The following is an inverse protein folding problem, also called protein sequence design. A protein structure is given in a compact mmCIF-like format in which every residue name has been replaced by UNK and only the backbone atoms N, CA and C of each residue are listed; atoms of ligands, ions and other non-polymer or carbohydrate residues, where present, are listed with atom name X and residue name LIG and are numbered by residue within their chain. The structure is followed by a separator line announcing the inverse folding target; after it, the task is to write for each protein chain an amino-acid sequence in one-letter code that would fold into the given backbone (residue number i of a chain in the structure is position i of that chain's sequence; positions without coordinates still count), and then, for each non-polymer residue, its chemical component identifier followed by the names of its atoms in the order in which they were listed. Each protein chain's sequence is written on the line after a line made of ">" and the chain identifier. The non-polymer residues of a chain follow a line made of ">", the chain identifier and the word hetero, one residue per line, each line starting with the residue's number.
data_IF_031755760101
#
_entry.id   IF_031755760101
#
_cell.length_a   1.000
_cell.length_b   1.000
_cell.length_c   1.000
_cell.angle_alpha   90.00
_cell.angle_beta   90.00
_cell.angle_gamma   90.00
#
_symmetry.space_group_name_H-M   'P 1'
#
loop_
_entity.id
_entity.type
_entity.pdbx_description
1 polymer ?
#
# COMPACT_ATOMS: atom_id res chain seq x y z
N UNK A 1 -52.04 3.56 -46.12
CA UNK A 1 -52.08 4.74 -45.09
C UNK A 1 -52.86 3.86 -43.94
N UNK A 2 -52.04 3.50 -43.31
CA UNK A 2 -53.29 2.84 -41.71
C UNK A 2 -52.24 2.94 -40.59
N UNK A 3 -51.75 3.72 -39.92
CA UNK A 3 -51.80 4.11 -38.64
C UNK A 3 -51.16 3.03 -37.54
N UNK A 4 -50.36 4.09 -36.59
CA UNK A 4 -49.61 3.36 -35.57
C UNK A 4 -48.48 2.56 -35.09
N UNK A 5 -47.31 2.87 -35.49
CA UNK A 5 -46.13 3.44 -34.60
C UNK A 5 -47.20 3.42 -33.13
N UNK A 6 -46.86 2.01 -32.29
CA UNK A 6 -46.59 2.14 -30.95
C UNK A 6 -46.40 0.79 -30.24
N UNK A 7 -45.46 -0.31 -30.86
CA UNK A 7 -44.58 -1.10 -30.01
C UNK A 7 -42.68 -1.20 -30.67
N UNK A 8 -42.77 -0.01 -30.38
CA UNK A 8 -40.86 -0.09 -29.80
C UNK A 8 -40.92 -0.12 -28.44
N UNK A 9 -40.09 -1.10 -27.64
CA UNK A 9 -39.49 -0.80 -26.49
C UNK A 9 -40.25 -1.86 -25.52
N UNK A 10 -40.19 -3.12 -26.21
CA UNK A 10 -40.81 -4.38 -24.63
C UNK A 10 -39.51 -5.52 -25.15
N UNK A 11 -38.22 -4.82 -25.00
CA UNK A 11 -37.16 -6.27 -24.88
C UNK A 11 -36.20 -5.22 -24.15
N UNK A 12 -36.49 -4.81 -22.88
CA UNK A 12 -35.65 -4.98 -21.86
C UNK A 12 -34.86 -5.86 -21.20
N UNK A 13 -33.72 -6.55 -21.17
CA UNK A 13 -32.68 -6.74 -20.43
C UNK A 13 -31.75 -7.85 -21.52
N UNK A 14 -30.66 -7.25 -20.93
CA UNK A 14 -29.42 -8.54 -20.48
C UNK A 14 -28.50 -8.38 -20.97
N UNK A 15 -27.62 -8.14 -19.78
CA UNK A 15 -26.23 -7.74 -19.65
C UNK A 15 -25.30 -6.86 -20.62
N UNK A 16 -24.74 -5.48 -19.60
CA UNK A 16 -23.32 -5.49 -19.68
C UNK A 16 -22.88 -4.77 -18.19
N UNK A 17 -22.83 -5.75 -17.05
CA UNK A 17 -22.07 -5.89 -16.27
C UNK A 17 -21.13 -5.49 -16.98
N UNK A 18 -20.24 -4.67 -17.30
CA UNK A 18 -18.94 -4.20 -17.60
C UNK A 18 -18.08 -4.40 -16.35
N UNK A 19 -17.56 -4.59 -15.71
CA UNK A 19 -16.65 -5.25 -15.06
C UNK A 19 -16.31 -4.22 -14.37
N UNK A 20 -16.39 -3.49 -13.01
CA UNK A 20 -15.82 -2.44 -12.32
C UNK A 20 -14.54 -3.27 -12.08
N UNK A 21 -13.28 -3.04 -13.21
CA UNK A 21 -11.89 -2.94 -12.67
C UNK A 21 -11.76 -1.70 -11.54
N UNK A 22 -12.07 -2.08 -10.76
CA UNK A 22 -11.59 -1.11 -9.28
C UNK A 22 -10.08 -1.38 -9.36
N UNK A 23 -9.08 -0.93 -10.35
CA UNK A 23 -7.65 -0.99 -9.73
C UNK A 23 -7.29 -0.29 -9.15
N UNK A 24 -7.83 -0.50 -7.82
CA UNK A 24 -7.02 0.13 -6.42
C UNK A 24 -5.50 -0.23 -6.72
N UNK A 25 -4.90 0.24 -8.09
CA UNK A 25 -3.03 0.49 -8.34
C UNK A 25 -3.00 1.61 -7.09
N UNK A 26 -2.63 1.12 -6.15
CA UNK A 26 -2.27 2.21 -5.12
C UNK A 26 -0.88 2.74 -5.65
N UNK A 27 -0.85 3.89 -6.28
CA UNK A 27 -0.13 4.49 -7.12
C UNK A 27 1.87 3.98 -6.14
N UNK A 28 2.62 3.72 -7.27
CA UNK A 28 3.84 3.76 -6.52
C UNK A 28 4.19 4.89 -7.14
N UNK A 29 3.88 6.20 -7.45
CA UNK A 29 4.26 6.72 -7.86
C UNK A 29 3.73 8.05 -6.81
N UNK A 30 2.75 7.48 -5.72
CA UNK A 30 2.43 7.79 -4.82
C UNK A 30 3.36 7.69 -3.73
N UNK A 31 3.64 6.39 -3.84
CA UNK A 31 4.84 5.89 -2.65
C UNK A 31 6.07 6.82 -2.74
N UNK A 32 6.57 6.68 -3.81
CA UNK A 32 7.59 7.47 -4.61
C UNK A 32 8.29 8.81 -4.28
N UNK A 33 6.67 9.54 -4.36
CA UNK A 33 6.61 11.51 -4.11
C UNK A 33 7.01 11.30 -2.34
N UNK A 34 6.68 9.99 -1.47
CA UNK A 34 6.60 9.66 0.07
C UNK A 34 7.76 9.70 0.76
N UNK A 35 8.72 8.87 -0.25
CA UNK A 35 9.86 8.52 0.19
C UNK A 35 11.10 9.99 -0.28
N UNK A 36 10.70 10.37 -1.34
CA UNK A 36 11.21 11.67 -1.81
C UNK A 36 11.13 12.72 -1.43
N UNK A 37 9.88 13.12 -0.80
CA UNK A 37 9.55 14.01 0.11
C UNK A 37 8.75 13.63 1.52
N UNK A 38 9.02 12.92 2.37
CA UNK A 38 8.16 13.13 3.69
C UNK A 38 7.48 13.75 4.15
N UNK A 39 7.67 15.23 4.36
CA UNK A 39 7.51 16.09 4.79
C UNK A 39 5.63 16.04 3.97
N UNK A 40 5.61 15.84 3.27
CA UNK A 40 4.05 16.03 2.60
C UNK A 40 3.29 15.03 2.86
N UNK A 41 3.63 14.02 4.13
CA UNK A 41 3.06 13.03 4.68
C UNK A 41 1.78 13.62 5.90
N UNK A 42 0.32 13.62 5.84
CA UNK A 42 -0.43 13.98 6.99
C UNK A 42 -0.06 13.50 7.84
N UNK A 43 0.46 14.84 9.33
CA UNK A 43 0.74 14.58 10.64
C UNK A 43 0.18 13.54 11.18
N UNK A 44 0.62 12.38 11.99
CA UNK A 44 0.09 11.28 12.93
C UNK A 44 0.40 12.01 14.00
N UNK A 45 -0.41 11.83 15.41
CA UNK A 45 -0.30 12.21 16.57
C UNK A 45 0.55 11.77 17.03
N UNK A 46 0.99 9.95 16.76
CA UNK A 46 1.76 9.33 17.50
C UNK A 46 3.27 9.26 17.12
N UNK A 47 3.48 9.94 15.86
CA UNK A 47 4.78 10.50 15.57
C UNK A 47 5.22 11.35 15.96
N UNK A 48 4.59 12.24 16.70
CA UNK A 48 5.16 13.73 17.66
C UNK A 48 5.68 14.40 16.86
N UNK A 49 5.03 15.09 15.56
CA UNK A 49 5.88 15.70 14.43
C UNK A 49 7.00 15.47 13.46
N UNK A 50 7.39 13.48 13.59
CA UNK A 50 8.24 13.22 12.98
C UNK A 50 7.91 12.85 11.48
N UNK A 51 8.73 13.37 10.74
CA UNK A 51 8.36 13.40 8.80
C UNK A 51 8.31 12.22 8.31
N UNK A 52 8.93 10.89 8.81
CA UNK A 52 9.64 9.68 8.39
C UNK A 52 8.77 9.33 9.13
N UNK A 53 8.22 9.14 10.61
CA UNK A 53 7.11 8.16 11.09
C UNK A 53 5.89 9.05 10.33
N UNK A 54 5.73 9.64 10.16
CA UNK A 54 4.27 10.30 9.06
C UNK A 54 4.33 9.75 7.72
N UNK A 55 5.31 9.51 7.23
CA UNK A 55 5.45 9.42 5.96
C UNK A 55 5.60 7.59 5.84
N UNK A 56 5.83 6.66 6.86
CA UNK A 56 5.54 5.36 6.94
C UNK A 56 4.11 4.74 6.97
N UNK A 57 3.34 5.82 8.26
CA UNK A 57 2.06 5.88 8.25
C UNK A 57 1.40 5.57 7.13
N UNK A 58 1.65 6.79 5.89
CA UNK A 58 1.12 7.01 4.61
C UNK A 58 1.38 6.26 3.64
N UNK A 59 2.72 5.61 3.57
CA UNK A 59 3.16 4.63 2.74
C UNK A 59 2.63 3.16 2.95
N UNK A 60 2.42 2.67 4.33
CA UNK A 60 1.58 1.68 4.99
C UNK A 60 0.11 1.61 4.21
N UNK A 61 -0.65 2.46 4.62
CA UNK A 61 -1.67 2.41 3.49
C UNK A 61 -1.88 2.08 1.89
N UNK A 62 -0.46 2.12 1.24
CA UNK A 62 -0.26 1.60 -0.11
C UNK A 62 -0.23 0.47 -0.16
N UNK A 63 0.09 -0.40 1.20
CA UNK A 63 0.17 -2.14 0.72
C UNK A 63 0.02 -2.97 -0.16
N UNK A 64 -1.47 -2.45 -1.08
CA UNK A 64 -2.03 -2.90 -1.94
C UNK A 64 -1.71 -3.05 -3.22
N UNK A 65 -0.52 -1.78 -3.27
CA UNK A 65 0.36 -1.75 -4.44
C UNK A 65 1.45 -3.00 -5.02
N UNK A 66 1.60 -4.00 -3.79
CA UNK A 66 2.53 -4.86 -3.90
C UNK A 66 1.34 -5.98 -5.09
N UNK A 67 1.94 -7.07 -5.94
CA UNK A 67 0.93 -8.14 -6.64
C UNK A 67 0.00 -9.06 -5.50
N UNK A 68 -0.37 -9.23 -5.82
CA UNK A 68 -1.42 -10.32 -4.99
C UNK A 68 -0.48 -11.76 -4.76
N UNK A 69 0.39 -12.26 -5.55
CA UNK A 69 1.03 -13.23 -6.03
C UNK A 69 2.75 -12.69 -5.45
N UNK A 70 2.89 -11.51 -5.22
CA UNK A 70 4.00 -11.11 -4.24
C UNK A 70 4.29 -11.94 -3.31
N UNK A 71 5.18 -12.34 -2.52
CA UNK A 71 5.81 -12.85 -1.21
C UNK A 71 5.67 -12.11 -0.21
N UNK A 72 5.62 -10.60 -0.08
CA UNK A 72 5.60 -9.52 0.53
C UNK A 72 3.93 -9.81 0.98
N UNK A 73 3.20 -9.98 0.35
CA UNK A 73 1.61 -10.19 0.20
C UNK A 73 1.17 -11.25 1.26
N UNK A 74 2.01 -12.45 1.64
CA UNK A 74 1.43 -13.32 2.30
C UNK A 74 2.13 -12.61 3.67
N UNK A 75 2.78 -12.58 3.88
CA UNK A 75 3.72 -11.89 5.20
C UNK A 75 2.26 -10.76 5.64
N UNK A 76 1.51 -9.94 4.90
CA UNK A 76 0.98 -8.93 5.15
C UNK A 76 -0.27 -9.57 6.01
N UNK A 77 -0.49 -11.02 5.45
CA UNK A 77 -1.98 -11.65 5.47
C UNK A 77 -1.64 -12.42 7.04
N UNK A 78 -0.46 -13.20 6.71
CA UNK A 78 -0.02 -14.16 7.94
C UNK A 78 0.37 -13.59 9.13
N UNK A 79 0.69 -11.54 9.30
CA UNK A 79 1.18 -10.79 9.98
C UNK A 79 2.32 -11.82 10.65
N UNK A 80 3.16 -12.21 9.88
CA UNK A 80 4.79 -13.07 10.38
C UNK A 80 5.70 -12.22 10.03
N UNK A 81 5.83 -10.87 10.52
CA UNK A 81 7.11 -9.99 10.85
C UNK A 81 8.59 -10.82 11.00
N UNK A 82 8.87 -11.52 11.43
CA UNK A 82 9.68 -12.50 11.39
C UNK A 82 10.05 -13.31 10.55
N UNK A 83 9.02 -13.56 9.21
CA UNK A 83 9.14 -14.09 7.86
C UNK A 83 9.83 -13.25 6.94
N UNK A 84 8.81 -11.74 7.18
CA UNK A 84 9.27 -10.54 6.47
C UNK A 84 10.61 -10.19 6.70
N UNK A 85 11.03 -10.35 8.37
CA UNK A 85 12.93 -9.65 8.89
C UNK A 85 13.68 -10.50 7.58
N UNK A 86 13.44 -12.14 7.60
CA UNK A 86 14.08 -13.16 7.39
C UNK A 86 14.08 -13.81 5.58
N UNK A 87 13.45 -12.79 5.43
CA UNK A 87 12.63 -13.16 3.45
C UNK A 87 14.24 -12.19 3.13
N UNK A 88 14.94 -11.61 3.76
CA UNK A 88 16.43 -10.75 3.08
C UNK A 88 15.67 -9.34 1.69
N UNK A 89 16.30 -9.25 1.35
CA UNK A 89 17.71 -8.10 1.75
C UNK A 89 17.08 -7.23 2.78
N UNK A 90 18.02 -6.36 3.66
CA UNK A 90 17.75 -5.34 4.34
C UNK A 90 17.57 -3.99 3.06
N UNK A 91 16.61 -3.22 3.81
CA UNK A 91 16.59 -1.62 3.45
C UNK A 91 17.91 -1.46 2.66
N UNK A 92 18.83 -1.24 1.73
CA UNK A 92 19.81 -0.68 1.11
C UNK A 92 19.82 0.90 0.87
N UNK A 93 19.28 1.65 0.56
CA UNK A 93 18.77 3.00 0.26
C UNK A 93 18.24 3.58 1.36
N UNK A 94 19.09 4.75 1.71
CA UNK A 94 19.36 5.29 3.31
C UNK A 94 18.18 6.11 3.41
N UNK A 95 17.44 6.62 2.71
CA UNK A 95 15.71 6.66 2.22
C UNK A 95 14.98 6.06 2.91
N UNK A 96 14.71 4.95 2.38
CA UNK A 96 14.05 3.45 2.88
C UNK A 96 14.38 3.32 4.53
N UNK A 97 15.29 3.50 4.95
CA UNK A 97 16.30 3.34 6.40
C UNK A 97 16.17 3.66 7.09
N UNK A 98 15.64 5.19 6.70
CA UNK A 98 15.51 6.29 7.62
C UNK A 98 14.21 6.00 7.80
N UNK A 99 12.90 6.06 7.05
CA UNK A 99 11.86 5.50 6.86
C UNK A 99 11.24 4.63 8.04
N UNK A 100 11.78 3.81 7.62
CA UNK A 100 11.52 2.44 8.67
C UNK A 100 12.22 2.13 9.99
N UNK A 101 13.43 3.19 10.36
CA UNK A 101 14.27 3.45 11.92
C UNK A 101 13.25 4.21 12.26
N UNK A 102 12.78 5.18 12.48
CA UNK A 102 11.57 5.56 13.03
C UNK A 102 10.58 4.91 13.38
N UNK A 103 9.85 4.28 12.30
CA UNK A 103 8.52 3.52 12.31
C UNK A 103 8.85 2.43 13.17
N UNK A 104 9.98 1.94 13.06
CA UNK A 104 10.37 0.26 13.91
C UNK A 104 9.95 0.96 14.96
N UNK A 105 10.45 1.96 16.08
CA UNK A 105 10.78 2.89 17.21
C UNK A 105 9.26 3.03 17.38
N UNK A 106 8.54 3.18 16.82
CA UNK A 106 7.06 3.47 17.10
C UNK A 106 6.17 2.72 16.98
N UNK A 107 5.84 1.47 16.42
CA UNK A 107 5.01 0.63 15.50
C UNK A 107 5.28 -0.55 15.47
N UNK A 108 6.78 -1.17 16.10
CA UNK A 108 7.13 -2.53 16.35
C UNK A 108 7.50 -3.01 17.83
N UNK A 109 8.96 -1.89 18.07
CA UNK A 109 9.15 -1.62 19.89
C UNK A 109 8.87 -0.84 20.42
N UNK A 110 8.19 -0.11 20.14
CA UNK A 110 7.20 0.41 21.25
C UNK A 110 5.50 0.30 20.49
N UNK A 111 4.73 -1.21 20.63
CA UNK A 111 3.97 -1.22 20.03
C UNK A 111 2.68 -1.15 20.86
N UNK A 112 1.84 -1.20 20.99
CA UNK A 112 0.41 -1.06 22.28
C UNK A 112 -0.14 -2.32 21.83
N UNK A 113 -0.47 -2.24 20.20
CA UNK A 113 -1.40 -3.46 19.75
C UNK A 113 -1.09 -4.19 18.94
N UNK A 114 -1.80 -5.17 18.54
CA UNK A 114 -1.72 -5.99 17.38
C UNK A 114 -1.54 -4.75 15.87
N UNK A 115 -2.53 -3.63 16.15
CA UNK A 115 -2.70 -2.88 14.52
C UNK A 115 -1.25 -2.00 14.67
N UNK A 116 -0.52 -1.37 15.60
CA UNK A 116 0.11 -1.09 15.43
C UNK A 116 1.73 -2.07 14.92
N UNK A 117 1.81 -3.12 15.26
CA UNK A 117 2.73 -4.48 14.16
C UNK A 117 2.17 -4.47 13.38
N UNK A 118 0.87 -4.65 12.61
CA UNK A 118 0.37 -4.92 11.40
C UNK A 118 0.52 -3.59 10.76
N UNK A 119 -0.05 -2.51 10.76
CA UNK A 119 1.03 -1.35 10.41
C UNK A 119 2.41 -1.17 10.01
N UNK A 120 3.30 -1.82 10.97
CA UNK A 120 4.31 -1.71 10.85
C UNK A 120 4.49 -3.05 9.67
N UNK A 121 3.92 -3.54 9.58
CA UNK A 121 4.33 -5.28 8.63
C UNK A 121 3.98 -4.66 7.31
N UNK A 122 2.96 -4.08 7.14
CA UNK A 122 2.21 -3.39 6.04
C UNK A 122 3.17 -2.32 5.10
N UNK A 123 4.01 -1.22 6.34
CA UNK A 123 4.94 -0.12 6.18
C UNK A 123 6.24 -0.93 5.52
N UNK A 124 6.82 -1.63 6.41
CA UNK A 124 7.85 -2.56 6.02
C UNK A 124 8.10 -3.64 4.80
N UNK A 125 6.72 -4.08 4.24
CA UNK A 125 6.54 -4.59 3.15
C UNK A 125 6.61 -3.77 1.94
N UNK A 126 5.93 -2.52 2.36
CA UNK A 126 6.12 -1.63 0.74
C UNK A 126 7.19 -1.09 0.41
N UNK A 127 8.09 -0.85 1.56
CA UNK A 127 9.43 -0.47 1.54
C UNK A 127 10.11 -1.39 0.82
N UNK A 128 10.44 -3.06 0.96
CA UNK A 128 10.33 -3.71 0.62
C UNK A 128 10.45 -4.23 -0.47
N UNK A 129 9.22 -3.89 -0.91
CA UNK A 129 8.74 -4.08 -2.35
C UNK A 129 9.21 -2.65 -3.43
N UNK A 130 9.45 -1.21 -2.84
CA UNK A 130 9.50 -0.24 -3.75
C UNK A 130 11.26 -0.55 -4.15
N UNK A 131 11.91 -0.65 -3.06
CA UNK A 131 13.76 -1.52 -3.27
C UNK A 131 13.69 -2.26 -4.13
N UNK A 132 13.24 -3.56 -4.36
CA UNK A 132 13.28 -4.50 -5.42
C UNK A 132 13.30 -3.97 -7.01
N UNK A 133 11.91 -3.10 -6.61
CA UNK A 133 11.01 -2.87 -8.17
C UNK A 133 11.41 -1.42 -8.72
N UNK A 134 12.40 -0.42 -7.86
CA UNK A 134 12.87 0.55 -8.58
C UNK A 134 14.26 1.05 -8.05
N UNK A 135 15.26 0.68 -6.96
CA UNK A 135 16.37 0.76 -6.46
C UNK A 135 17.19 -0.71 -6.96
N UNK A 136 16.90 -1.81 -7.08
CA UNK A 136 17.81 -3.55 -7.61
C UNK A 136 17.63 -3.10 -8.88
N UNK A 137 17.11 -2.61 -9.58
CA UNK A 137 17.49 -2.72 -11.28
C UNK A 137 18.21 -1.99 -11.77
N UNK A 138 19.82 -2.25 -11.05
CA UNK A 138 20.88 -2.40 -11.94
C UNK A 138 21.60 -3.45 -11.68
#
# INVERSE_FOLDING_TARGET
>A
MNSQIKIFLQYSAVVACFSITSLCHADMNKVIALINNPSSAPVIRRCEGNINCNAFVAISKQWQLIPKNDRLRYFIYSGDLNALIREGKDLKEQKLIDIDSFAYQVFDYRAENFNDRWLYIKGLAVLKYVQRTQFNQL
#
